data_IF_151083923620
#
_entry.id   IF_151083923620
#
_cell.length_a   1.000
_cell.length_b   1.000
_cell.length_c   1.000
_cell.angle_alpha   90.00
_cell.angle_beta   90.00
_cell.angle_gamma   90.00
#
_symmetry.space_group_name_H-M   'P 1'
#
loop_
_entity.id
_entity.type
_entity.pdbx_description
1 polymer ?
#
# COMPACT_ATOMS: atom_id res chain seq x y z
N UNK A 1 2.25 1.69 -17.59
CA UNK A 1 4.02 1.84 -16.99
C UNK A 1 4.86 0.54 -17.07
N UNK A 2 4.31 -0.43 -18.61
CA UNK A 2 5.83 -1.23 -18.84
C UNK A 2 6.38 -0.87 -20.06
N UNK A 3 5.03 -0.80 -20.94
CA UNK A 3 5.85 -0.67 -22.37
C UNK A 3 5.72 0.50 -23.06
N UNK A 4 5.95 1.91 -22.15
CA UNK A 4 4.99 3.30 -22.35
C UNK A 4 6.20 4.23 -21.72
N UNK A 5 7.20 4.60 -22.66
CA UNK A 5 8.60 5.65 -22.01
C UNK A 5 7.88 6.92 -21.69
N UNK A 6 6.90 7.23 -22.02
CA UNK A 6 6.45 8.55 -21.99
C UNK A 6 6.26 8.48 -20.78
N UNK A 7 5.37 7.76 -19.90
CA UNK A 7 5.34 7.49 -18.74
C UNK A 7 6.47 7.76 -17.72
N UNK A 8 6.34 8.60 -16.75
CA UNK A 8 7.26 8.45 -15.74
C UNK A 8 7.05 7.48 -14.43
N UNK A 9 7.97 6.32 -14.19
CA UNK A 9 8.07 5.17 -13.51
C UNK A 9 7.66 5.68 -11.95
N UNK A 10 7.05 6.52 -11.84
CA UNK A 10 6.55 7.17 -9.96
C UNK A 10 5.35 6.31 -10.20
N UNK A 11 4.67 5.99 -8.90
CA UNK A 11 3.60 5.52 -8.70
C UNK A 11 2.62 5.52 -6.98
N UNK A 12 1.83 6.16 -7.06
CA UNK A 12 1.54 6.85 -5.62
C UNK A 12 0.19 5.50 -5.30
N UNK A 13 1.01 4.82 -4.91
CA UNK A 13 -0.47 3.41 -3.95
C UNK A 13 -0.79 4.00 -2.41
N UNK A 14 -1.95 4.49 -2.24
CA UNK A 14 -1.97 4.68 -0.81
C UNK A 14 -2.93 3.29 -0.07
N UNK A 15 -1.97 2.75 0.88
CA UNK A 15 -2.15 1.71 1.53
C UNK A 15 -2.87 1.88 3.17
N UNK A 16 -3.06 3.21 3.68
CA UNK A 16 -3.33 3.58 4.61
C UNK A 16 -3.04 3.16 6.26
N UNK A 17 -3.32 1.58 5.97
CA UNK A 17 -2.63 1.19 7.08
C UNK A 17 -2.21 -0.56 7.00
N UNK A 18 -1.21 -0.89 7.41
CA UNK A 18 -1.05 -2.52 7.23
C UNK A 18 -1.46 -3.36 8.17
N UNK A 19 -2.42 -3.10 8.89
CA UNK A 19 -3.87 -4.35 9.89
C UNK A 19 -4.91 -4.10 8.60
N UNK A 20 -5.47 -5.36 8.58
CA UNK A 20 -6.42 -5.69 7.59
C UNK A 20 -7.71 -5.31 8.79
N UNK A 21 -7.64 -5.26 9.80
CA UNK A 21 -8.76 -4.83 10.74
C UNK A 21 -9.18 -3.50 10.99
N UNK A 22 -7.67 -2.32 10.54
CA UNK A 22 -8.24 -1.04 10.50
C UNK A 22 -8.25 -1.27 9.06
N UNK A 23 -7.62 -1.21 7.91
CA UNK A 23 -8.56 -1.40 6.74
C UNK A 23 -9.75 -1.90 6.85
N UNK A 24 -10.19 -2.50 6.85
CA UNK A 24 -11.65 -2.86 6.97
C UNK A 24 -12.71 -1.95 8.02
N UNK A 25 -12.21 -1.48 9.08
CA UNK A 25 -12.94 -0.77 9.61
C UNK A 25 -12.50 1.11 8.61
N UNK A 26 -11.56 1.41 7.78
CA UNK A 26 -11.90 2.58 7.12
C UNK A 26 -12.59 1.57 5.49
N UNK A 27 -13.28 0.53 5.68
CA UNK A 27 -14.05 0.54 4.61
C UNK A 27 -13.04 0.27 3.67
N UNK A 28 -11.99 -0.33 3.12
CA UNK A 28 -11.26 -0.83 2.24
C UNK A 28 -11.66 -2.42 2.14
N UNK A 29 -11.22 -2.27 0.67
CA UNK A 29 -11.64 -3.28 0.00
C UNK A 29 -10.75 -4.51 -0.20
N UNK A 30 -9.19 -4.42 0.10
CA UNK A 30 -8.30 -4.86 0.44
C UNK A 30 -7.89 -4.89 1.64
N UNK A 31 -6.57 -6.38 1.69
CA UNK A 31 -6.00 -6.43 2.52
C UNK A 31 -4.44 -5.66 2.89
N UNK A 32 -3.56 -6.18 3.68
CA UNK A 32 -1.66 -5.34 3.15
C UNK A 32 -1.58 -6.27 2.63
N UNK A 33 -1.94 -7.82 2.37
CA UNK A 33 -1.26 -8.91 1.62
C UNK A 33 -1.29 -8.40 0.38
N UNK A 34 -2.93 -8.21 -0.35
CA UNK A 34 -3.10 -7.82 -1.64
C UNK A 34 -2.58 -6.30 -2.13
N UNK A 35 -2.29 -5.52 -1.15
CA UNK A 35 -1.57 -4.91 -1.33
C UNK A 35 0.27 -4.64 -1.81
N UNK A 36 0.28 -5.70 -0.61
CA UNK A 36 1.92 -6.59 -1.05
C UNK A 36 2.31 -7.21 -2.39
N UNK A 37 1.20 -8.17 -2.64
CA UNK A 37 1.15 -8.80 -4.28
C UNK A 37 1.26 -7.49 -5.15
N UNK A 38 0.17 -6.67 -4.99
CA UNK A 38 0.26 -5.68 -6.22
C UNK A 38 1.74 -4.88 -6.63
N UNK A 39 2.20 -4.73 -5.38
CA UNK A 39 3.62 -4.33 -5.08
C UNK A 39 4.26 -4.95 -6.18
N UNK A 40 4.44 -6.46 -5.71
CA UNK A 40 5.87 -7.14 -6.14
C UNK A 40 4.99 -7.08 -8.04
N UNK A 41 4.13 -7.51 -8.38
CA UNK A 41 3.57 -7.33 -9.79
C UNK A 41 4.21 -6.09 -10.63
N UNK A 42 3.87 -5.33 -9.84
CA UNK A 42 4.42 -3.97 -10.47
C UNK A 42 5.63 -3.96 -10.47
N UNK A 43 6.88 -3.84 -9.66
CA UNK A 43 8.33 -3.94 -9.51
C UNK A 43 8.55 -5.12 -10.48
N UNK A 44 8.24 -5.93 -10.57
CA UNK A 44 8.64 -7.06 -11.50
C UNK A 44 8.20 -6.62 -12.78
N UNK A 45 6.89 -5.59 -13.26
CA UNK A 45 6.91 -5.48 -14.68
C UNK A 45 7.48 -4.38 -14.81
N UNK A 46 8.03 -3.67 -14.26
CA UNK A 46 8.89 -2.34 -14.53
C UNK A 46 10.02 -2.07 -12.76
N UNK A 47 11.00 -2.57 -13.06
CA UNK A 47 11.84 -3.02 -11.85
C UNK A 47 12.53 -1.62 -11.03
N UNK A 48 12.32 -0.54 -11.76
CA UNK A 48 12.81 0.86 -11.86
C UNK A 48 12.02 1.75 -11.43
N UNK A 49 10.81 1.64 -11.20
CA UNK A 49 9.43 2.16 -10.29
C UNK A 49 9.90 2.38 -9.16
N UNK A 50 9.69 3.90 -8.85
CA UNK A 50 9.56 4.90 -7.46
C UNK A 50 8.64 4.34 -7.31
N UNK A 51 8.03 3.92 -5.90
CA UNK A 51 6.73 4.25 -5.56
C UNK A 51 6.44 5.14 -4.22
N UNK A 52 5.35 6.23 -3.57
CA UNK A 52 4.89 6.39 -2.71
C UNK A 52 3.80 6.28 -2.05
N UNK A 53 3.29 6.13 -0.66
CA UNK A 53 1.80 5.29 -0.37
C UNK A 53 2.07 6.52 1.35
N UNK A 54 0.48 6.29 1.38
CA UNK A 54 -0.45 6.91 2.63
C UNK A 54 -0.03 6.29 3.30
N UNK A 55 0.00 6.61 4.97
CA UNK A 55 -0.08 5.68 6.17
C UNK A 55 -1.02 6.99 7.12
N UNK A 56 -1.69 6.22 8.04
CA UNK A 56 -2.79 6.85 8.81
C UNK A 56 -2.54 6.23 10.07
N UNK A 57 -2.18 7.01 10.97
CA UNK A 57 -1.92 5.98 12.65
C UNK A 57 -2.94 7.10 13.60
N UNK A 58 -3.57 6.42 14.55
CA UNK A 58 -4.02 6.83 15.50
C UNK A 58 -5.81 6.63 15.02
N UNK A 59 -6.11 6.06 14.12
CA UNK A 59 -7.22 5.52 13.49
C UNK A 59 -8.18 5.10 15.43
N UNK A 60 -9.67 5.47 15.09
CA UNK A 60 -10.51 5.49 15.99
C UNK A 60 -10.71 3.62 16.11
N UNK A 61 -10.14 3.59 17.31
CA UNK A 61 -10.00 2.34 17.68
C UNK A 61 -8.64 1.23 17.01
N UNK A 62 -7.59 1.91 16.74
CA UNK A 62 -6.11 1.59 16.55
C UNK A 62 -5.87 0.79 18.16
N UNK A 63 -5.11 -0.49 17.74
CA UNK A 63 -4.41 -1.12 19.07
C UNK A 63 -2.75 -0.88 18.64
N UNK A 64 -1.89 -1.17 19.93
CA UNK A 64 -0.64 -1.17 19.60
C UNK A 64 -0.05 -2.40 18.55
N UNK A 65 -0.64 -3.45 18.45
CA UNK A 65 -0.47 -4.50 17.49
C UNK A 65 -0.56 -3.75 16.30
N UNK A 66 -1.74 -3.18 15.91
CA UNK A 66 -2.26 -2.66 14.81
C UNK A 66 -1.06 -1.57 13.56
N UNK A 67 -0.60 -0.90 14.84
CA UNK A 67 -0.02 0.54 14.62
C UNK A 67 1.64 -1.00 14.18
N UNK A 68 1.78 -1.48 14.98
CA UNK A 68 3.41 -2.06 14.67
C UNK A 68 2.78 -3.10 13.15
N UNK A 69 1.87 -3.85 12.72
CA UNK A 69 1.20 -4.42 11.56
C UNK A 69 1.63 -2.90 10.55
N UNK A 70 1.56 -1.77 10.43
CA UNK A 70 1.78 -0.75 9.98
C UNK A 70 3.47 -0.37 9.40
N UNK A 71 3.88 -0.69 10.34
CA UNK A 71 5.88 -0.38 10.38
C UNK A 71 6.67 -1.33 9.58
#
# INVERSE_FOLDING_TARGET
>A
HRDLPALMPYLHLPVQSGSDRILKAMNRRHTARDYLALIERIRAARPDIAMSGDFIVGFPGETDEDFEATL
#
